data_IF_881087048043
#
_entry.id   IF_881087048043
#
_cell.length_a   1.000
_cell.length_b   1.000
_cell.length_c   1.000
_cell.angle_alpha   90.00
_cell.angle_beta   90.00
_cell.angle_gamma   90.00
#
_symmetry.space_group_name_H-M   'P 1'
#
loop_
_entity.id
_entity.type
_entity.pdbx_description
1 polymer ?
#
# COMPACT_ATOMS: atom_id res chain seq x y z
N UNK A 1 9.61 -37.85 -79.00
CA UNK A 1 10.56 -36.62 -78.39
C UNK A 1 9.74 -35.81 -77.08
N UNK A 2 9.45 -36.50 -76.10
CA UNK A 2 8.37 -35.95 -75.42
C UNK A 2 8.38 -34.49 -75.20
N UNK A 3 7.78 -33.69 -74.55
CA UNK A 3 7.56 -32.22 -74.68
C UNK A 3 8.63 -31.58 -73.59
N UNK A 4 8.62 -32.90 -72.57
CA UNK A 4 10.07 -32.58 -71.47
C UNK A 4 11.52 -32.66 -72.78
N UNK A 5 11.95 -33.29 -73.50
CA UNK A 5 12.50 -33.45 -74.22
C UNK A 5 13.09 -31.72 -75.07
N UNK A 6 11.79 -31.57 -75.74
CA UNK A 6 11.78 -30.16 -76.02
C UNK A 6 12.13 -28.79 -75.37
N UNK A 7 11.67 -29.14 -73.66
CA UNK A 7 11.85 -28.40 -73.09
C UNK A 7 13.61 -28.26 -72.80
N UNK A 8 13.90 -29.20 -72.24
CA UNK A 8 15.21 -29.27 -71.80
C UNK A 8 16.38 -29.02 -72.89
N UNK A 9 16.33 -29.39 -74.26
CA UNK A 9 16.85 -28.72 -75.03
C UNK A 9 16.86 -27.13 -75.46
N UNK A 10 16.10 -26.35 -74.74
CA UNK A 10 15.81 -25.22 -74.96
C UNK A 10 16.65 -24.55 -73.66
N UNK A 11 16.57 -25.22 -72.54
CA UNK A 11 17.41 -25.00 -71.40
C UNK A 11 18.74 -24.80 -71.47
N UNK A 12 19.17 -25.13 -72.11
CA UNK A 12 20.77 -25.56 -73.27
C UNK A 12 21.54 -24.58 -73.56
N UNK A 13 20.72 -23.46 -73.84
CA UNK A 13 20.97 -22.02 -74.59
C UNK A 13 20.96 -21.17 -73.01
N UNK A 14 22.23 -20.87 -72.69
CA UNK A 14 22.37 -19.98 -71.28
C UNK A 14 21.59 -19.02 -71.18
N UNK A 15 21.00 -18.05 -72.09
CA UNK A 15 20.01 -16.98 -72.12
C UNK A 15 18.99 -17.19 -72.14
N UNK A 16 18.48 -18.15 -71.99
CA UNK A 16 16.65 -18.81 -71.76
C UNK A 16 16.92 -19.91 -69.91
N UNK A 17 17.86 -20.45 -69.57
CA UNK A 17 17.86 -20.70 -68.70
C UNK A 17 17.41 -19.86 -67.39
N UNK A 18 17.95 -18.17 -67.45
CA UNK A 18 18.27 -17.82 -66.48
C UNK A 18 16.62 -17.12 -66.54
N UNK A 19 15.31 -16.88 -67.24
CA UNK A 19 14.14 -16.75 -67.75
C UNK A 19 13.26 -17.73 -66.89
N UNK A 20 13.72 -19.04 -67.23
CA UNK A 20 12.59 -19.84 -66.51
C UNK A 20 13.20 -20.38 -65.19
N UNK A 21 14.02 -19.71 -64.60
CA UNK A 21 14.43 -19.68 -62.97
C UNK A 21 14.00 -18.53 -62.82
N UNK A 22 14.00 -17.82 -63.17
CA UNK A 22 13.09 -16.62 -62.93
C UNK A 22 11.87 -16.55 -62.64
N UNK A 23 11.36 -17.07 -63.76
CA UNK A 23 9.43 -17.65 -63.98
C UNK A 23 9.39 -18.60 -62.70
N UNK A 24 10.22 -18.99 -62.19
CA UNK A 24 10.10 -19.82 -60.79
C UNK A 24 10.13 -19.22 -59.72
N UNK A 25 11.09 -18.51 -59.58
CA UNK A 25 11.96 -18.24 -58.99
C UNK A 25 10.66 -16.69 -58.17
N UNK A 26 10.28 -16.16 -59.10
CA UNK A 26 9.14 -14.76 -58.54
C UNK A 26 8.38 -15.21 -57.81
N UNK A 27 6.99 -16.33 -58.21
CA UNK A 27 5.81 -16.89 -57.23
C UNK A 27 6.17 -16.79 -56.20
N UNK A 28 7.59 -17.90 -55.74
CA UNK A 28 7.89 -18.12 -54.64
C UNK A 28 8.45 -17.28 -53.88
N UNK A 29 9.40 -16.25 -54.43
CA UNK A 29 9.35 -14.75 -53.64
C UNK A 29 8.13 -14.27 -53.15
N UNK A 30 7.24 -13.87 -53.88
CA UNK A 30 5.98 -12.94 -53.21
C UNK A 30 5.13 -14.13 -52.46
N UNK A 31 5.11 -15.30 -52.83
CA UNK A 31 4.62 -16.39 -51.70
C UNK A 31 5.31 -15.78 -49.89
N UNK A 32 6.55 -15.89 -50.47
CA UNK A 32 6.87 -16.12 -49.05
C UNK A 32 7.19 -14.45 -48.45
N UNK A 33 6.86 -13.72 -49.33
CA UNK A 33 6.45 -11.70 -49.04
C UNK A 33 5.01 -11.63 -48.35
N UNK A 34 4.04 -12.58 -49.01
CA UNK A 34 2.98 -12.79 -48.58
C UNK A 34 2.87 -13.25 -47.29
N UNK A 35 3.35 -14.33 -47.12
CA UNK A 35 3.37 -15.10 -45.93
C UNK A 35 3.76 -14.19 -44.75
N UNK A 36 4.88 -13.52 -44.76
CA UNK A 36 5.35 -12.63 -43.86
C UNK A 36 4.46 -11.62 -43.56
N UNK A 37 3.82 -10.71 -44.28
CA UNK A 37 2.78 -10.09 -44.20
C UNK A 37 1.80 -10.84 -43.16
N UNK A 38 1.42 -11.96 -43.76
CA UNK A 38 0.11 -12.15 -43.25
C UNK A 38 0.78 -12.55 -41.51
N UNK A 39 1.69 -13.15 -41.39
CA UNK A 39 2.41 -13.65 -39.71
C UNK A 39 2.18 -12.01 -39.58
N UNK A 40 3.27 -11.38 -40.01
CA UNK A 40 3.36 -10.29 -39.43
C UNK A 40 2.37 -9.45 -38.99
N UNK A 41 1.28 -9.31 -39.85
CA UNK A 41 -0.47 -8.72 -39.11
C UNK A 41 -0.81 -9.80 -37.73
N UNK A 42 -0.70 -11.20 -38.22
CA UNK A 42 -1.18 -11.81 -36.84
C UNK A 42 -0.23 -11.51 -35.61
N UNK A 43 0.93 -11.27 -35.58
CA UNK A 43 1.13 -11.61 -34.46
C UNK A 43 1.70 -10.05 -33.74
N UNK A 44 1.10 -8.77 -34.30
CA UNK A 44 0.49 -7.40 -34.47
C UNK A 44 -0.57 -7.87 -33.74
N UNK A 45 -1.65 -8.35 -34.11
CA UNK A 45 -2.93 -8.30 -33.70
C UNK A 45 -2.80 -8.99 -32.12
N UNK A 46 -2.08 -10.06 -32.53
CA UNK A 46 -2.17 -10.96 -31.10
C UNK A 46 -1.48 -9.92 -29.82
N UNK A 47 -0.47 -9.19 -30.05
CA UNK A 47 0.06 -8.15 -29.57
C UNK A 47 -1.05 -7.26 -28.75
N UNK A 48 -1.84 -6.73 -29.53
CA UNK A 48 -2.65 -5.83 -29.31
C UNK A 48 -3.81 -6.57 -28.71
N UNK A 49 -4.28 -7.90 -29.04
CA UNK A 49 -4.96 -8.74 -28.16
C UNK A 49 -5.04 -8.90 -26.45
N UNK A 50 -3.51 -9.03 -26.74
CA UNK A 50 -2.95 -9.60 -24.91
C UNK A 50 -3.10 -8.44 -24.39
N UNK A 51 -2.23 -7.11 -24.48
CA UNK A 51 -2.98 -6.02 -23.87
C UNK A 51 -4.32 -5.62 -23.56
N UNK A 52 -4.91 -6.43 -24.24
CA UNK A 52 -6.40 -6.13 -24.14
C UNK A 52 -7.07 -7.14 -22.93
N UNK A 53 -6.49 -8.27 -23.08
CA UNK A 53 -6.73 -9.28 -22.12
C UNK A 53 -6.16 -8.87 -20.25
N UNK A 54 -5.10 -8.30 -20.83
CA UNK A 54 -4.31 -7.67 -19.49
C UNK A 54 -5.01 -6.60 -18.43
N UNK A 55 -5.33 -5.85 -19.52
CA UNK A 55 -6.01 -4.07 -18.97
C UNK A 55 -7.39 -4.92 -18.48
N UNK A 56 -8.53 -6.34 -19.42
CA UNK A 56 -9.90 -6.51 -19.06
C UNK A 56 -9.10 -7.23 -17.61
N UNK A 57 -8.21 -8.03 -17.68
CA UNK A 57 -8.03 -8.99 -16.39
C UNK A 57 -8.05 -8.22 -15.35
N UNK A 58 -7.08 -6.88 -14.73
CA UNK A 58 -6.90 -6.35 -14.38
C UNK A 58 -8.31 -5.34 -14.03
N UNK A 59 -8.37 -4.77 -14.48
CA UNK A 59 -9.99 -3.87 -14.58
C UNK A 59 -11.30 -4.75 -14.08
N UNK A 60 -11.20 -6.01 -13.87
CA UNK A 60 -11.87 -7.27 -13.69
C UNK A 60 -11.93 -7.67 -12.52
N UNK A 61 -10.44 -8.02 -11.85
CA UNK A 61 -9.91 -8.26 -10.90
C UNK A 61 -10.24 -6.93 -9.72
N UNK A 62 -9.93 -5.83 -10.00
CA UNK A 62 -9.91 -4.58 -9.46
C UNK A 62 -11.54 -4.42 -9.00
N UNK A 63 -12.14 -4.40 -9.92
CA UNK A 63 -13.84 -4.57 -9.75
C UNK A 63 -14.37 -5.61 -8.71
N UNK A 64 -13.82 -6.60 -9.06
CA UNK A 64 -14.53 -7.93 -7.92
C UNK A 64 -14.28 -7.77 -6.62
N UNK A 65 -12.70 -6.98 -6.51
CA UNK A 65 -12.50 -6.66 -4.96
C UNK A 65 -13.06 -5.62 -4.41
N UNK A 66 -13.24 -4.17 -5.03
CA UNK A 66 -13.82 -3.00 -4.54
C UNK A 66 -15.55 -3.19 -4.29
N UNK A 67 -15.93 -4.62 -5.35
CA UNK A 67 -17.76 -4.41 -5.20
C UNK A 67 -17.82 -5.69 -4.12
N UNK A 68 -16.41 -6.26 -3.63
CA UNK A 68 -17.02 -7.72 -2.35
C UNK A 68 -17.22 -8.35 -3.08
N UNK A 69 -17.14 -8.65 -4.41
CA UNK A 69 -17.94 -9.82 -5.34
C UNK A 69 -17.38 -11.13 -5.04
N UNK A 70 -17.92 -12.23 -5.39
CA UNK A 70 -17.63 -13.81 -4.85
C UNK A 70 -17.28 -14.58 -6.20
N UNK A 71 -16.50 -15.87 -6.16
CA UNK A 71 -16.00 -16.42 -7.36
C UNK A 71 -17.23 -16.87 -8.07
N UNK A 72 -18.34 -17.50 -7.19
CA UNK A 72 -19.49 -17.68 -7.72
C UNK A 72 -20.20 -16.86 -8.77
N UNK A 73 -20.13 -15.19 -8.31
CA UNK A 73 -21.20 -14.73 -9.31
C UNK A 73 -20.20 -13.03 -8.56
N UNK A 74 -20.30 -12.67 -10.18
CA UNK A 74 -19.09 -11.57 -10.27
C UNK A 74 -19.80 -10.66 -11.87
N UNK A 75 -21.17 -10.11 -11.48
CA UNK A 75 -21.40 -9.47 -12.69
C UNK A 75 -20.95 -8.16 -12.90
N UNK A 76 -20.59 -7.19 -11.78
CA UNK A 76 -19.65 -6.02 -12.15
C UNK A 76 -18.39 -5.88 -12.04
N UNK A 77 -17.73 -7.07 -11.78
CA UNK A 77 -16.38 -7.28 -12.64
C UNK A 77 -16.22 -7.60 -14.12
N UNK A 78 -17.15 -8.54 -14.35
CA UNK A 78 -17.17 -8.79 -15.62
C UNK A 78 -17.78 -7.88 -16.34
N UNK A 79 -18.36 -7.06 -15.98
CA UNK A 79 -19.16 -5.66 -17.26
C UNK A 79 -17.89 -4.81 -16.86
N UNK A 80 -16.82 -4.44 -15.76
CA UNK A 80 -15.80 -3.37 -15.93
C UNK A 80 -14.41 -4.15 -17.08
N UNK A 81 -14.34 -5.58 -17.07
CA UNK A 81 -13.59 -6.67 -17.95
C UNK A 81 -14.06 -6.28 -19.27
N UNK A 82 -15.23 -6.49 -19.62
CA UNK A 82 -15.87 -6.33 -21.01
C UNK A 82 -15.47 -4.60 -21.35
N UNK A 83 -15.89 -3.29 -20.76
CA UNK A 83 -15.60 -1.90 -20.80
C UNK A 83 -13.97 -2.17 -21.13
N UNK A 84 -13.59 -2.84 -20.09
CA UNK A 84 -12.06 -2.70 -20.54
C UNK A 84 -11.50 -3.38 -22.04
N UNK A 85 -11.67 -4.23 -21.99
CA UNK A 85 -11.76 -5.14 -23.63
C UNK A 85 -11.70 -3.86 -24.52
N UNK A 86 -13.33 -3.79 -24.56
CA UNK A 86 -13.81 -2.71 -26.12
C UNK A 86 -12.97 -1.80 -26.01
N UNK A 87 -12.41 -1.07 -25.22
CA UNK A 87 -11.86 0.24 -25.30
C UNK A 87 -10.54 -0.27 -25.78
N UNK A 88 -9.57 -1.26 -25.10
CA UNK A 88 -8.12 -1.36 -25.52
C UNK A 88 -8.03 -2.35 -27.12
N UNK A 89 -8.79 -3.11 -27.64
CA UNK A 89 -8.86 -3.82 -28.67
C UNK A 89 -9.35 -2.79 -29.60
N UNK A 90 -9.88 -1.95 -29.87
CA UNK A 90 -10.74 -1.20 -30.57
C UNK A 90 -11.69 -1.42 -31.11
N UNK A 91 -11.67 -0.98 -32.76
CA UNK A 91 -12.88 -1.50 -33.36
C UNK A 91 -12.73 -2.96 -34.26
N UNK A 92 -11.66 -3.74 -33.65
CA UNK A 92 -11.56 -4.75 -33.91
C UNK A 92 -12.86 -5.98 -33.48
N UNK A 93 -12.61 -7.56 -34.19
CA UNK A 93 -13.58 -8.34 -33.71
C UNK A 93 -13.29 -9.37 -33.48
N UNK A 94 -12.31 -9.00 -32.06
CA UNK A 94 -12.24 -9.86 -31.01
C UNK A 94 -13.72 -9.57 -29.85
N UNK A 95 -13.76 -10.75 -29.00
CA UNK A 95 -14.72 -11.34 -28.46
C UNK A 95 -14.31 -12.05 -27.37
N UNK A 96 -14.84 -12.32 -26.37
CA UNK A 96 -14.84 -13.36 -25.21
C UNK A 96 -14.91 -14.84 -25.78
N UNK A 97 -13.93 -15.54 -25.55
CA UNK A 97 -14.03 -17.05 -25.86
C UNK A 97 -15.18 -17.53 -25.09
N UNK A 98 -15.04 -17.60 -23.93
CA UNK A 98 -15.85 -17.40 -22.49
C UNK A 98 -15.97 -16.49 -21.65
N UNK A 99 -16.92 -16.32 -20.94
CA UNK A 99 -17.15 -15.47 -20.20
C UNK A 99 -16.36 -15.51 -19.10
N UNK A 100 -15.41 -14.33 -18.74
CA UNK A 100 -14.82 -14.31 -17.49
C UNK A 100 -15.08 -14.88 -15.95
N UNK A 101 -13.79 -15.94 -15.55
CA UNK A 101 -13.93 -16.64 -14.62
C UNK A 101 -12.72 -15.84 -13.52
N UNK A 102 -13.71 -16.19 -11.92
CA UNK A 102 -13.11 -16.43 -10.83
C UNK A 102 -12.61 -17.70 -10.12
N UNK A 103 -11.60 -17.81 -9.52
CA UNK A 103 -11.17 -19.22 -8.88
C UNK A 103 -10.17 -18.61 -7.64
N UNK A 104 -10.57 -19.56 -6.68
CA UNK A 104 -9.65 -18.95 -5.20
C UNK A 104 -8.83 -20.12 -5.48
N UNK A 105 -7.23 -20.49 -5.17
CA UNK A 105 -6.23 -21.67 -5.58
C UNK A 105 -5.60 -21.36 -4.09
N UNK A 106 -5.18 -21.88 -3.10
CA UNK A 106 -4.60 -21.79 -1.83
C UNK A 106 -4.66 -20.39 -1.09
N UNK A 107 -5.48 -20.18 -0.81
CA UNK A 107 -6.16 -19.03 0.07
C UNK A 107 -6.34 -17.47 -0.99
N UNK A 108 -5.62 -17.19 -2.59
CA UNK A 108 -5.35 -16.37 -3.73
C UNK A 108 -6.67 -16.19 -4.18
N UNK A 109 -7.64 -15.73 -5.05
CA UNK A 109 -8.31 -15.70 -5.44
C UNK A 109 -7.38 -14.55 -6.75
N UNK A 110 -8.00 -15.07 -7.80
CA UNK A 110 -7.52 -15.05 -9.27
C UNK A 110 -8.90 -14.69 -10.29
N UNK A 111 -8.52 -13.70 -11.02
CA UNK A 111 -9.42 -13.02 -12.27
C UNK A 111 -9.06 -13.31 -13.27
N UNK A 112 -9.56 -14.81 -14.78
CA UNK A 112 -9.39 -14.94 -15.68
C UNK A 112 -10.31 -14.16 -16.95
N UNK A 113 -9.40 -13.32 -17.46
CA UNK A 113 -10.08 -13.12 -19.47
C UNK A 113 -9.16 -14.34 -20.16
N UNK A 114 -10.23 -14.51 -21.40
CA UNK A 114 -9.60 -15.07 -22.38
C UNK A 114 -10.98 -14.53 -23.54
N UNK A 115 -9.96 -13.80 -24.47
CA UNK A 115 -10.01 -13.13 -25.60
C UNK A 115 -9.78 -13.67 -27.13
N UNK A 116 -10.67 -13.88 -28.11
CA UNK A 116 -10.25 -14.03 -29.18
C UNK A 116 -10.52 -12.99 -30.53
N UNK A 117 -9.44 -13.08 -31.35
CA UNK A 117 -10.12 -12.88 -32.60
C UNK A 117 -9.44 -13.14 -33.66
N UNK A 118 -10.84 -13.56 -34.90
CA UNK A 118 -10.44 -14.36 -35.83
C UNK A 118 -9.86 -12.58 -36.93
N UNK A 119 -8.46 -13.49 -37.73
CA UNK A 119 -7.88 -12.36 -38.59
C UNK A 119 -7.86 -13.32 -40.14
N UNK A 120 -8.32 -11.93 -41.16
CA UNK A 120 -8.37 -12.44 -42.54
C UNK A 120 -7.48 -12.48 -42.99
N UNK A 121 -7.18 -13.43 -43.78
CA UNK A 121 -5.87 -14.12 -44.36
C UNK A 121 -5.90 -13.35 -45.99
N UNK A 122 -4.97 -12.57 -46.10
CA UNK A 122 -4.57 -12.56 -47.62
C UNK A 122 -3.66 -13.12 -48.70
N UNK A 123 -2.51 -13.14 -48.36
CA UNK A 123 -1.30 -13.75 -48.63
C UNK A 123 -1.57 -15.25 -48.42
N UNK A 124 -2.09 -15.93 -47.43
CA UNK A 124 -1.45 -17.24 -47.11
C UNK A 124 -2.33 -18.54 -48.02
N UNK A 125 -3.43 -17.58 -48.93
CA UNK A 125 -4.80 -18.75 -50.03
C UNK A 125 -3.75 -18.37 -51.02
N UNK A 126 -2.76 -17.56 -51.25
CA UNK A 126 -2.11 -18.11 -52.56
C UNK A 126 -0.85 -19.61 -52.79
N UNK A 127 -0.68 -19.74 -51.31
CA UNK A 127 0.14 -21.26 -50.47
C UNK A 127 -1.06 -22.49 -51.02
N UNK A 128 -2.26 -22.15 -51.18
CA UNK A 128 -3.02 -23.83 -51.17
C UNK A 128 -3.99 -23.79 -49.72
N UNK A 129 -3.39 -22.63 -48.80
CA UNK A 129 -4.27 -22.93 -47.79
C UNK A 129 -5.38 -21.94 -47.58
N UNK A 130 -6.75 -23.01 -47.67
CA UNK A 130 -8.10 -22.90 -47.82
C UNK A 130 -8.73 -21.92 -46.72
N UNK A 131 -8.22 -21.60 -45.72
CA UNK A 131 -8.73 -20.76 -44.65
C UNK A 131 -8.70 -19.21 -44.86
N UNK A 132 -10.11 -19.34 -44.60
CA UNK A 132 -10.15 -17.63 -44.93
C UNK A 132 -10.02 -16.64 -43.73
N UNK A 133 -9.32 -17.25 -42.51
CA UNK A 133 -9.16 -17.11 -41.67
C UNK A 133 -8.43 -17.34 -40.39
N UNK A 134 -7.78 -16.64 -39.85
CA UNK A 134 -6.78 -16.88 -38.96
C UNK A 134 -7.21 -16.98 -37.45
N UNK A 135 -7.22 -17.53 -36.50
CA UNK A 135 -7.76 -17.58 -35.03
C UNK A 135 -6.81 -17.05 -33.92
N UNK A 136 -6.73 -15.86 -33.09
CA UNK A 136 -6.10 -15.89 -31.99
C UNK A 136 -6.60 -15.80 -30.95
N UNK A 137 -5.34 -16.16 -29.75
CA UNK A 137 -6.39 -16.01 -28.91
C UNK A 137 -5.19 -15.67 -27.61
N UNK A 138 -5.74 -14.85 -26.47
CA UNK A 138 -5.04 -14.39 -25.74
C UNK A 138 -5.76 -14.45 -24.51
N UNK A 139 -4.73 -14.70 -23.07
CA UNK A 139 -5.09 -15.18 -21.99
C UNK A 139 -4.47 -14.43 -20.97
N UNK A 140 -5.36 -13.86 -19.96
CA UNK A 140 -4.87 -12.78 -18.95
C UNK A 140 -5.51 -13.24 -17.60
N UNK A 141 -4.31 -13.54 -16.47
CA UNK A 141 -5.43 -13.77 -15.18
C UNK A 141 -4.52 -12.77 -14.38
N UNK A 142 -5.30 -12.31 -13.36
CA UNK A 142 -5.13 -11.28 -12.54
C UNK A 142 -5.41 -11.26 -11.05
N UNK A 143 -4.22 -11.30 -10.42
CA UNK A 143 -4.53 -12.10 -8.99
C UNK A 143 -5.98 -10.46 -8.28
N UNK A 144 -6.84 -11.53 -7.94
CA UNK A 144 -7.67 -10.78 -7.09
C UNK A 144 -6.98 -9.75 -5.93
N UNK A 145 -6.50 -9.08 -5.75
CA UNK A 145 -6.23 -7.70 -4.29
C UNK A 145 -7.51 -8.29 -3.71
N UNK A 146 -7.20 -9.43 -2.48
CA UNK A 146 -8.38 -9.29 -1.73
C UNK A 146 -7.62 -7.91 -1.04
N UNK A 147 -8.81 -7.19 -0.25
CA UNK A 147 -8.92 -6.15 0.70
C UNK A 147 -7.88 -6.31 1.85
N UNK A 148 -6.78 -5.83 1.30
CA UNK A 148 -5.59 -6.52 2.35
C UNK A 148 -6.66 -5.28 3.62
N UNK A 149 -7.00 -5.72 4.80
CA UNK A 149 -7.62 -5.18 5.67
C UNK A 149 -7.06 -3.43 5.64
N UNK A 150 -7.70 -2.68 5.26
CA UNK A 150 -7.75 -1.39 4.42
C UNK A 150 -6.83 -1.01 5.58
N UNK A 151 -5.42 -0.50 5.82
CA UNK A 151 -4.78 -0.09 7.03
C UNK A 151 -4.89 1.34 7.15
N UNK A 152 -5.84 1.82 7.54
CA UNK A 152 -6.00 3.17 7.79
C UNK A 152 -4.15 3.84 7.86
N UNK A 153 -3.87 4.70 6.73
CA UNK A 153 -2.47 5.01 7.04
C UNK A 153 -2.79 5.78 7.75
N UNK A 154 -1.27 6.23 8.80
CA UNK A 154 -0.73 7.66 9.05
C UNK A 154 -0.17 7.82 7.47
N UNK A 155 0.05 8.80 7.40
CA UNK A 155 0.51 9.84 5.92
C UNK A 155 1.34 10.64 6.75
N UNK A 156 1.40 11.02 7.93
CA UNK A 156 2.21 12.48 8.37
C UNK A 156 2.95 11.86 9.53
N UNK A 157 4.00 12.00 9.81
CA UNK A 157 4.60 12.28 11.18
C UNK A 157 3.88 12.75 12.46
N UNK A 158 3.11 13.81 12.18
CA UNK A 158 2.51 14.05 13.61
C UNK A 158 0.99 15.03 12.85
N UNK A 159 -0.26 14.22 13.46
CA UNK A 159 -1.46 15.08 12.78
C UNK A 159 -2.28 15.52 14.15
N UNK A 160 -2.69 17.27 14.31
CA UNK A 160 -3.46 17.44 15.15
C UNK A 160 -4.53 18.05 14.81
N UNK A 161 -5.78 18.49 16.13
CA UNK A 161 -6.55 18.78 15.72
C UNK A 161 -7.04 20.54 16.78
N UNK A 162 -6.23 20.52 17.40
CA UNK A 162 -6.08 21.56 18.36
C UNK A 162 -4.92 22.31 18.54
N UNK A 163 -4.26 22.45 19.48
CA UNK A 163 -2.97 23.43 18.83
C UNK A 163 -1.65 22.47 18.97
N UNK A 164 -1.01 23.16 19.11
CA UNK A 164 0.68 23.02 18.93
C UNK A 164 1.52 23.63 19.75
N UNK A 165 2.14 23.44 20.56
CA UNK A 165 3.28 24.23 21.20
C UNK A 165 4.81 23.08 21.71
N UNK A 166 5.78 24.13 22.02
CA UNK A 166 6.92 23.38 22.30
C UNK A 166 8.37 24.21 21.81
N UNK A 167 9.11 24.04 22.45
CA UNK A 167 10.74 24.43 22.23
C UNK A 167 11.22 23.96 20.71
N UNK A 168 10.51 24.44 19.75
CA UNK A 168 10.95 23.53 18.31
C UNK A 168 12.31 25.18 17.65
N UNK A 169 13.08 25.01 18.72
CA UNK A 169 14.27 25.55 18.66
C UNK A 169 15.08 24.54 17.24
N UNK A 170 14.29 24.78 16.63
CA UNK A 170 14.98 24.63 14.81
C UNK A 170 16.45 25.83 14.50
N UNK A 171 16.86 25.88 15.70
CA UNK A 171 18.84 26.36 15.41
C UNK A 171 19.04 25.22 14.95
N UNK A 172 18.96 25.19 13.71
CA UNK A 172 20.22 24.09 13.29
C UNK A 172 21.15 24.86 13.64
N UNK A 173 21.53 25.03 14.29
CA UNK A 173 22.66 25.93 14.77
C UNK A 173 23.98 25.46 14.71
N UNK A 174 24.60 25.67 13.75
CA UNK A 174 26.11 26.60 14.42
C UNK A 174 25.56 27.69 15.22
N UNK A 175 24.71 27.87 16.31
CA UNK A 175 24.76 28.72 17.01
C UNK A 175 25.85 28.87 18.03
N UNK A 176 26.72 30.10 18.31
CA UNK A 176 27.45 30.54 19.56
C UNK A 176 28.63 29.71 19.36
N UNK A 177 28.96 29.29 18.21
CA UNK A 177 30.72 29.16 18.29
C UNK A 177 30.97 27.73 19.00
N UNK A 178 30.46 27.13 19.75
CA UNK A 178 30.35 25.86 20.45
C UNK A 178 29.18 24.92 19.19
N UNK A 179 30.41 24.03 18.37
CA UNK A 179 29.73 22.80 17.84
C UNK A 179 28.71 22.11 18.64
N UNK A 180 27.63 22.21 19.44
CA UNK A 180 26.50 21.77 19.80
C UNK A 180 25.56 21.18 18.82
N UNK A 181 24.64 20.71 18.12
CA UNK A 181 23.91 20.58 17.75
C UNK A 181 23.01 20.25 18.86
N UNK A 182 22.42 21.57 19.12
CA UNK A 182 21.43 21.59 20.10
C UNK A 182 20.25 21.41 20.05
N UNK A 183 19.79 21.07 18.29
CA UNK A 183 18.40 20.59 18.06
C UNK A 183 17.54 19.52 17.72
N UNK A 184 16.52 19.27 18.57
CA UNK A 184 15.60 17.93 18.20
C UNK A 184 15.26 18.38 16.51
N UNK A 185 15.06 17.16 15.87
CA UNK A 185 14.85 16.58 14.27
C UNK A 185 13.66 16.45 14.24
N UNK A 186 12.98 17.05 12.92
CA UNK A 186 11.83 16.62 12.87
C UNK A 186 11.33 16.41 11.38
N UNK A 187 11.65 14.80 11.13
CA UNK A 187 11.74 14.48 9.98
C UNK A 187 10.36 14.07 9.50
N UNK A 188 9.55 13.92 8.69
CA UNK A 188 8.34 14.08 7.86
C UNK A 188 7.07 15.24 8.12
N UNK A 189 5.86 14.72 7.18
CA UNK A 189 5.13 15.70 7.55
C UNK A 189 4.34 16.07 8.68
N UNK A 190 3.91 17.45 8.61
CA UNK A 190 2.91 17.59 9.91
C UNK A 190 1.64 18.35 9.73
N UNK A 191 0.55 17.93 9.77
CA UNK A 191 -0.62 18.30 9.45
C UNK A 191 -1.06 18.88 10.57
N UNK A 192 -1.66 20.31 10.57
CA UNK A 192 -2.84 20.79 11.55
C UNK A 192 -4.03 20.48 10.58
N UNK A 193 -5.66 20.18 11.74
CA UNK A 193 -6.54 20.45 11.31
C UNK A 193 -7.51 21.26 11.82
N UNK A 194 -6.72 21.96 12.71
CA UNK A 194 -7.84 23.33 13.67
C UNK A 194 -7.27 24.81 12.32
N UNK A 195 -8.06 24.89 11.79
CA UNK A 195 -8.13 26.22 10.76
C UNK A 195 -7.72 27.52 11.54
N UNK A 196 -8.33 27.55 12.76
CA UNK A 196 -8.28 29.06 13.26
C UNK A 196 -6.68 28.77 13.45
N UNK A 197 -6.14 28.37 14.36
CA UNK A 197 -4.74 27.56 14.88
C UNK A 197 -3.58 27.79 13.37
N UNK A 198 -3.95 27.26 12.48
CA UNK A 198 -3.16 26.64 11.18
C UNK A 198 -2.93 28.47 10.62
N UNK A 199 -4.46 29.57 10.33
CA UNK A 199 -4.55 30.76 10.18
C UNK A 199 -3.60 31.64 10.80
N UNK A 200 -3.47 31.45 11.91
CA UNK A 200 -2.70 32.22 12.95
C UNK A 200 -1.08 31.96 13.50
N UNK A 201 -0.82 30.82 12.94
CA UNK A 201 0.70 30.37 13.36
C UNK A 201 1.21 30.06 11.63
N UNK A 202 0.56 29.67 10.76
CA UNK A 202 1.62 29.02 9.26
C UNK A 202 2.66 29.68 9.07
N UNK A 203 2.47 31.22 9.34
CA UNK A 203 3.74 31.79 8.87
C UNK A 203 4.61 31.97 10.09
N UNK A 204 4.85 31.76 11.01
CA UNK A 204 5.78 31.84 12.24
C UNK A 204 6.88 30.79 11.63
N UNK A 205 8.45 31.19 12.04
CA UNK A 205 9.27 30.44 12.12
C UNK A 205 9.11 29.01 12.39
N UNK A 206 8.91 28.96 13.51
CA UNK A 206 8.95 27.72 14.24
C UNK A 206 8.31 26.41 13.02
N UNK A 207 7.25 27.20 12.72
CA UNK A 207 5.77 26.03 11.98
C UNK A 207 6.13 26.44 10.06
N UNK A 208 7.42 26.22 10.02
CA UNK A 208 8.30 26.28 8.63
C UNK A 208 9.45 25.62 8.83
N UNK A 209 9.55 24.62 9.79
CA UNK A 209 10.70 23.84 9.84
C UNK A 209 10.85 22.36 10.30
N UNK A 210 9.75 22.01 9.42
CA UNK A 210 10.20 20.31 9.39
C UNK A 210 10.71 19.81 7.89
N UNK A 211 11.57 18.87 8.54
CA UNK A 211 12.77 18.79 7.86
C UNK A 211 11.50 17.54 7.09
N UNK A 212 12.07 16.92 5.52
CA UNK A 212 12.38 15.61 5.26
C UNK A 212 13.71 15.12 4.77
N UNK A 213 13.43 13.66 4.76
CA UNK A 213 14.62 13.01 5.58
C UNK A 213 16.17 12.94 4.64
N UNK A 214 16.02 13.83 3.79
CA UNK A 214 17.37 14.12 3.46
C UNK A 214 17.70 15.29 3.81
N UNK A 215 17.12 16.06 4.36
CA UNK A 215 17.50 17.27 4.44
C UNK A 215 17.85 17.72 6.02
N UNK A 216 18.15 16.26 6.63
CA UNK A 216 18.61 16.34 8.19
C UNK A 216 19.85 16.98 8.47
N UNK A 217 21.00 16.59 7.43
CA UNK A 217 22.47 17.31 7.68
C UNK A 217 22.73 18.21 6.54
N UNK A 218 21.95 18.37 5.61
CA UNK A 218 21.90 20.18 5.32
C UNK A 218 22.08 21.68 6.03
N UNK A 219 22.60 22.34 5.49
CA UNK A 219 22.47 23.53 6.29
C UNK A 219 20.69 23.68 5.55
N UNK A 220 20.00 25.23 6.51
CA UNK A 220 18.75 25.51 6.13
C UNK A 220 18.54 25.94 4.88
N UNK A 221 19.48 26.77 4.65
CA UNK A 221 19.14 27.36 2.92
C UNK A 221 19.32 25.97 2.38
N UNK A 222 20.52 25.44 1.62
CA UNK A 222 20.59 24.47 1.02
C UNK A 222 19.05 23.35 1.02
N UNK A 223 18.18 23.13 2.29
CA UNK A 223 17.22 22.18 2.42
C UNK A 223 16.16 22.71 2.01
N UNK A 224 15.95 24.15 2.33
CA UNK A 224 14.76 25.04 1.69
C UNK A 224 15.18 25.57 -0.26
N UNK A 225 16.19 25.42 -0.70
CA UNK A 225 16.59 25.92 -1.69
C UNK A 225 16.57 24.28 -2.95
N UNK A 226 16.39 23.36 -2.18
CA UNK A 226 16.40 21.80 -2.45
C UNK A 226 14.75 21.32 -2.54
N UNK A 227 14.12 21.95 -1.61
CA UNK A 227 12.64 21.82 -1.69
C UNK A 227 12.33 20.58 -0.11
N UNK A 228 13.22 20.58 0.42
CA UNK A 228 13.62 19.31 1.09
C UNK A 228 13.00 19.60 2.78
N UNK A 229 11.74 21.14 2.93
CA UNK A 229 11.16 21.61 3.96
C UNK A 229 9.94 21.68 3.92
N UNK A 230 9.33 20.63 4.76
CA UNK A 230 8.14 20.72 4.71
C UNK A 230 7.46 21.66 5.73
N UNK A 231 7.18 23.03 5.28
CA UNK A 231 5.66 23.84 6.17
C UNK A 231 4.89 22.85 7.02
N UNK A 232 4.28 23.21 8.23
CA UNK A 232 2.90 22.28 8.57
C UNK A 232 1.89 22.89 7.55
N UNK A 233 1.53 21.67 6.97
CA UNK A 233 -0.15 21.40 6.31
C UNK A 233 -1.33 21.96 6.72
N UNK A 234 -1.75 22.58 6.14
CA UNK A 234 -3.26 22.66 6.38
C UNK A 234 -4.24 21.30 6.14
N UNK A 235 -4.69 20.32 7.07
CA UNK A 235 -5.43 19.49 6.81
C UNK A 235 -7.02 19.98 6.59
N UNK A 236 -7.80 18.96 6.24
CA UNK A 236 -9.31 19.53 6.64
C UNK A 236 -10.07 18.25 7.63
N UNK A 237 -10.78 19.04 8.73
CA UNK A 237 -11.38 18.81 10.12
C UNK A 237 -12.44 17.77 9.90
N UNK A 238 -12.84 17.91 8.36
CA UNK A 238 -13.92 16.82 8.23
C UNK A 238 -13.23 15.79 7.50
N UNK A 239 -12.09 15.56 7.29
CA UNK A 239 -11.26 14.31 6.81
C UNK A 239 -10.83 13.71 7.79
N UNK A 240 -9.67 14.68 9.10
CA UNK A 240 -9.71 14.11 10.35
C UNK A 240 -10.66 13.11 11.02
N UNK A 241 -11.79 14.45 11.40
CA UNK A 241 -13.45 13.35 12.06
C UNK A 241 -13.33 11.91 11.37
N UNK A 242 -13.26 12.08 10.03
CA UNK A 242 -13.90 10.55 9.57
C UNK A 242 -12.77 9.88 9.75
N UNK A 243 -11.85 10.10 9.47
CA UNK A 243 -10.57 9.44 9.84
C UNK A 243 -10.75 8.67 11.13
N UNK A 244 -10.92 9.63 12.10
CA UNK A 244 -11.13 9.24 13.60
C UNK A 244 -12.16 8.54 13.92
N UNK A 245 -13.28 8.55 13.27
CA UNK A 245 -14.38 7.30 13.18
C UNK A 245 -14.06 5.85 12.32
N UNK A 246 -13.43 6.38 11.23
CA UNK A 246 -13.17 5.10 10.86
C UNK A 246 -12.15 4.33 12.30
N UNK A 247 -11.01 4.93 12.48
CA UNK A 247 -10.06 4.20 13.28
C UNK A 247 -10.62 4.16 14.67
N UNK A 248 -11.50 4.49 15.01
CA UNK A 248 -12.32 3.91 16.17
C UNK A 248 -13.16 3.04 16.01
N UNK A 249 -13.62 2.45 15.16
CA UNK A 249 -14.35 1.66 14.69
C UNK A 249 -13.65 0.37 14.62
N UNK A 250 -12.33 0.59 13.77
CA UNK A 250 -11.48 -0.77 13.51
C UNK A 250 -10.77 -0.81 14.87
N UNK A 251 -10.13 0.30 15.97
CA UNK A 251 -10.38 -0.24 17.36
C UNK A 251 -11.06 -1.31 17.67
N UNK A 252 -12.10 -0.36 18.17
CA UNK A 252 -13.42 -1.28 18.91
C UNK A 252 -13.72 -2.87 18.14
N UNK A 253 -13.74 -3.17 17.06
CA UNK A 253 -13.83 -4.46 16.45
C UNK A 253 -12.28 -5.37 16.59
N UNK A 254 -11.01 -4.80 16.51
CA UNK A 254 -10.33 -5.60 16.75
C UNK A 254 -10.70 -6.39 18.30
N UNK A 255 -10.99 -5.23 19.18
CA UNK A 255 -11.05 -5.67 20.44
C UNK A 255 -12.27 -6.03 20.73
N UNK A 256 -13.36 -6.17 20.02
CA UNK A 256 -14.69 -7.23 20.51
C UNK A 256 -14.58 -8.38 21.27
N UNK A 257 -13.53 -9.58 20.72
CA UNK A 257 -13.66 -10.47 20.82
C UNK A 257 -12.35 -10.86 21.98
N UNK A 258 -12.90 -11.39 23.22
CA UNK A 258 -12.10 -11.45 24.19
C UNK A 258 -11.22 -12.61 23.76
N UNK A 259 -11.18 -13.90 23.17
CA UNK A 259 -10.45 -14.62 23.01
C UNK A 259 -9.61 -13.97 21.69
N UNK A 260 -9.31 -12.70 20.95
CA UNK A 260 -8.11 -12.49 20.70
C UNK A 260 -7.41 -11.25 21.15
N UNK A 261 -7.53 -10.66 22.50
CA UNK A 261 -6.80 -10.17 23.20
C UNK A 261 -6.22 -10.33 24.12
N UNK A 262 -5.18 -9.55 24.95
CA UNK A 262 -4.85 -10.05 26.45
C UNK A 262 -5.59 -9.19 27.55
N UNK A 263 -5.84 -9.23 28.54
CA UNK A 263 -6.28 -8.71 29.41
C UNK A 263 -5.44 -8.77 30.99
N UNK A 264 -4.84 -8.57 31.19
CA UNK A 264 -4.42 -7.99 32.74
C UNK A 264 -5.04 -8.36 33.85
N UNK A 265 -5.17 -8.84 34.78
CA UNK A 265 -5.37 -9.27 35.39
C UNK A 265 -5.60 -8.52 36.46
N UNK A 266 -4.85 -7.30 36.84
CA UNK A 266 -4.68 -6.48 37.84
C UNK A 266 -5.02 -4.98 37.36
N UNK A 267 -6.82 -4.17 38.23
CA UNK A 267 -6.70 -2.91 38.16
C UNK A 267 -5.33 -2.28 38.82
N UNK A 268 -4.27 -1.78 38.36
CA UNK A 268 -2.69 -1.33 38.83
C UNK A 268 -3.44 0.24 38.51
N UNK A 269 -2.84 1.12 38.81
CA UNK A 269 -2.46 2.71 38.73
C UNK A 269 -1.45 2.82 37.80
N UNK A 270 -0.20 1.85 38.07
CA UNK A 270 0.80 1.36 37.53
C UNK A 270 1.15 -0.22 36.75
N UNK A 271 1.64 0.14 35.52
CA UNK A 271 1.70 -1.08 34.86
C UNK A 271 2.76 -1.07 33.73
N UNK A 272 3.55 -2.30 33.71
CA UNK A 272 4.65 -2.43 33.17
C UNK A 272 4.56 -3.46 32.07
N UNK A 273 4.68 -3.24 30.70
CA UNK A 273 4.91 -4.16 29.71
C UNK A 273 6.45 -4.28 29.13
N UNK A 274 7.05 -5.14 28.83
CA UNK A 274 6.09 -6.75 29.47
C UNK A 274 6.17 -7.10 31.26
N UNK A 275 5.58 -7.65 31.78
CA UNK A 275 5.27 -8.27 33.15
C UNK A 275 5.24 -9.81 32.80
N UNK A 276 4.93 -10.43 34.00
CA UNK A 276 5.05 -11.80 34.36
C UNK A 276 3.94 -12.24 33.35
N UNK A 277 2.63 -11.53 33.44
CA UNK A 277 1.62 -12.10 32.94
C UNK A 277 1.72 -12.22 31.49
N UNK A 278 2.56 -11.19 30.40
CA UNK A 278 2.58 -10.89 29.89
C UNK A 278 4.11 -10.32 28.92
N UNK A 279 4.82 -11.37 28.41
CA UNK A 279 5.78 -10.86 27.20
C UNK A 279 5.85 -10.17 26.13
N UNK A 280 4.76 -10.17 25.09
CA UNK A 280 4.36 -9.74 23.89
C UNK A 280 4.35 -11.35 23.05
N UNK A 281 4.34 -12.48 23.48
CA UNK A 281 4.24 -13.89 22.77
C UNK A 281 2.92 -14.29 22.30
N UNK A 282 1.92 -14.09 23.89
CA UNK A 282 0.42 -14.56 23.96
C UNK A 282 -0.63 -13.93 23.00
N UNK A 283 -0.40 -12.83 22.51
CA UNK A 283 -1.16 -11.66 21.67
C UNK A 283 -0.66 -10.73 21.36
N UNK A 284 -0.80 -9.96 20.36
CA UNK A 284 -0.52 -8.59 19.41
C UNK A 284 -1.27 -7.61 20.22
N UNK A 285 -2.22 -7.73 20.91
CA UNK A 285 -3.41 -7.06 21.17
C UNK A 285 -3.38 -6.99 22.91
N UNK A 286 -3.64 -5.93 23.20
CA UNK A 286 -3.85 -5.73 24.75
C UNK A 286 -4.46 -4.90 25.24
N UNK A 287 -5.40 -4.97 25.76
CA UNK A 287 -6.45 -3.92 26.50
C UNK A 287 -6.45 -3.76 27.75
N UNK A 288 -6.08 -2.47 28.03
CA UNK A 288 -6.15 -1.81 29.81
C UNK A 288 -7.53 -1.05 29.75
N UNK A 289 -8.00 -2.07 30.80
CA UNK A 289 -9.16 -1.19 31.46
C UNK A 289 -8.78 -0.29 32.79
N UNK A 290 -9.01 1.12 32.79
CA UNK A 290 -9.26 1.89 33.91
C UNK A 290 -10.21 1.38 34.77
N UNK A 291 -9.66 1.13 35.94
CA UNK A 291 -10.69 1.25 37.24
C UNK A 291 -11.55 2.55 37.45
N UNK A 292 -13.27 1.81 38.04
CA UNK A 292 -13.82 3.27 38.43
C UNK A 292 -12.71 3.94 39.78
N UNK A 293 -12.60 5.21 39.64
CA UNK A 293 -12.18 6.12 40.50
C UNK A 293 -10.69 6.41 40.30
N UNK A 294 -9.78 5.47 39.59
CA UNK A 294 -8.49 5.65 38.89
C UNK A 294 -8.16 7.23 38.02
N UNK A 295 -7.81 8.04 38.18
CA UNK A 295 -7.75 9.54 37.22
C UNK A 295 -6.25 9.13 36.37
N UNK A 296 -5.20 8.79 37.45
CA UNK A 296 -4.09 8.65 36.54
C UNK A 296 -3.42 7.42 36.51
N UNK A 297 -2.93 7.19 35.02
CA UNK A 297 -2.41 5.79 34.58
C UNK A 297 -1.02 5.61 34.39
N UNK A 298 0.06 5.03 34.89
CA UNK A 298 1.49 4.36 34.58
C UNK A 298 1.66 3.64 33.90
N UNK A 299 1.82 3.58 32.14
CA UNK A 299 2.71 2.58 32.03
C UNK A 299 4.19 2.59 31.60
N UNK A 300 4.63 1.71 31.87
CA UNK A 300 6.18 1.33 31.70
C UNK A 300 6.23 0.41 30.47
N UNK A 301 7.13 0.99 29.62
CA UNK A 301 7.33 0.38 28.77
C UNK A 301 8.94 -0.77 28.29
N UNK A 302 8.98 -1.74 27.86
CA UNK A 302 9.98 -2.41 27.32
C UNK A 302 9.57 -3.04 26.17
N UNK A 303 10.86 -3.31 25.53
CA UNK A 303 10.92 -4.34 24.25
C UNK A 303 10.13 -5.53 24.51
N UNK A 304 9.07 -5.59 23.64
CA UNK A 304 8.66 -6.55 23.68
C UNK A 304 8.73 -8.35 23.07
N UNK A 305 8.64 -9.19 23.87
CA UNK A 305 8.78 -10.46 22.30
C UNK A 305 8.42 -10.08 21.05
N UNK A 306 8.86 -11.56 20.56
CA UNK A 306 7.95 -11.83 18.97
C UNK A 306 8.37 -11.26 17.94
N UNK A 307 7.95 -11.35 16.63
CA UNK A 307 8.33 -10.73 15.71
C UNK A 307 8.38 -9.05 15.99
N UNK A 308 9.73 -8.66 15.73
CA UNK A 308 9.94 -7.37 15.09
C UNK A 308 9.48 -6.68 14.30
N UNK A 309 9.00 -6.90 13.65
CA UNK A 309 8.05 -6.36 12.31
C UNK A 309 6.48 -6.42 12.75
N UNK A 310 5.71 -7.29 13.74
CA UNK A 310 4.64 -7.57 13.84
C UNK A 310 4.31 -6.17 14.80
N UNK A 311 3.61 -5.43 14.90
CA UNK A 311 3.13 -4.41 15.58
C UNK A 311 2.53 -5.07 16.84
N UNK A 312 2.50 -4.37 18.45
CA UNK A 312 1.70 -4.73 19.22
C UNK A 312 0.14 -3.25 19.47
N UNK A 313 -0.55 -3.74 19.77
CA UNK A 313 -1.94 -2.96 19.60
C UNK A 313 -1.89 -2.98 21.16
N UNK A 314 -1.76 -1.69 22.18
CA UNK A 314 -2.55 -1.23 23.24
C UNK A 314 -3.39 -0.43 23.47
N UNK A 315 -4.28 -0.81 23.50
CA UNK A 315 -5.61 -0.24 23.82
C UNK A 315 -6.09 0.28 25.00
N UNK A 316 -5.77 1.55 25.57
CA UNK A 316 -6.40 2.31 26.95
C UNK A 316 -7.53 2.14 26.85
N UNK A 317 -9.01 1.36 27.38
CA UNK A 317 -10.51 2.11 27.37
C UNK A 317 -10.68 2.61 29.22
N UNK A 318 -11.03 3.74 29.18
CA UNK A 318 -11.29 4.18 30.73
C UNK A 318 -11.56 5.55 30.31
N UNK A 319 -11.67 5.96 32.27
CA UNK A 319 -11.27 7.50 32.06
C UNK A 319 -10.21 7.85 32.69
N UNK A 320 -9.48 8.65 32.05
CA UNK A 320 -8.29 8.72 32.84
C UNK A 320 -8.26 10.51 32.80
N UNK A 321 -7.78 10.96 33.45
CA UNK A 321 -7.52 12.21 33.77
C UNK A 321 -5.70 12.50 33.36
N UNK A 322 -4.96 11.70 33.58
CA UNK A 322 -3.32 11.78 33.01
C UNK A 322 -3.04 10.41 33.14
N UNK A 323 -2.27 9.80 32.06
CA UNK A 323 -2.19 8.57 31.50
C UNK A 323 -0.31 9.28 31.04
N UNK A 324 0.84 8.92 32.03
CA UNK A 324 2.02 8.32 31.82
C UNK A 324 2.67 6.92 31.17
N UNK A 325 3.20 7.75 29.89
CA UNK A 325 3.80 6.44 29.18
C UNK A 325 5.60 6.68 29.29
N UNK A 326 6.18 5.85 29.99
CA UNK A 326 7.24 6.14 30.16
C UNK A 326 8.25 4.88 29.82
N UNK A 327 9.41 4.67 28.70
CA UNK A 327 10.26 3.86 28.48
C UNK A 327 11.26 3.85 29.21
N UNK A 328 11.40 2.81 29.58
CA UNK A 328 12.94 2.26 29.96
C UNK A 328 13.70 1.20 29.33
N UNK A 329 13.46 0.93 27.67
CA UNK A 329 14.56 0.87 27.00
C UNK A 329 14.19 1.28 25.68
N UNK A 330 15.10 0.88 24.58
CA UNK A 330 14.56 1.03 23.03
C UNK A 330 13.36 -0.15 23.08
N UNK A 331 12.44 0.51 22.08
CA UNK A 331 11.34 -0.14 21.91
C UNK A 331 11.68 -0.58 20.20
N UNK A 332 12.00 -1.47 20.15
CA UNK A 332 12.62 -2.33 18.50
C UNK A 332 10.86 -2.51 17.62
N UNK A 333 10.15 -3.46 18.88
CA UNK A 333 9.26 -3.95 17.91
C UNK A 333 7.73 -2.42 18.35
N UNK A 334 7.25 -2.37 17.17
CA UNK A 334 6.19 -1.28 17.05
C UNK A 334 4.98 -1.53 18.19
N UNK A 335 5.08 -0.28 18.53
CA UNK A 335 3.90 -0.74 19.63
C UNK A 335 2.93 0.64 18.80
N UNK A 336 1.62 0.23 18.59
CA UNK A 336 0.46 1.23 18.01
C UNK A 336 -0.50 1.17 19.78
N UNK A 337 -0.08 2.31 20.28
CA UNK A 337 -1.06 3.13 21.71
C UNK A 337 -2.19 3.75 21.18
N UNK A 338 -3.30 3.07 21.91
CA UNK A 338 -4.81 3.91 21.24
C UNK A 338 -5.29 4.39 22.44
N UNK A 339 -5.52 5.78 22.28
CA UNK A 339 -6.71 6.44 23.47
C UNK A 339 -7.88 6.94 22.90
N UNK A 340 -9.07 6.03 22.25
CA UNK A 340 -9.73 6.59 21.19
C UNK A 340 -10.81 7.54 21.93
N UNK A 341 -11.24 7.54 23.16
CA UNK A 341 -12.67 7.63 23.65
C UNK A 341 -12.14 9.14 23.94
N UNK A 342 -13.74 10.02 23.34
CA UNK A 342 -13.93 11.46 23.68
C UNK A 342 -14.59 11.61 25.19
N UNK A 343 -14.07 12.16 25.65
CA UNK A 343 -15.26 12.29 27.14
C UNK A 343 -15.74 13.83 27.39
N UNK A 344 -16.94 14.44 27.36
CA UNK A 344 -17.08 15.70 27.76
C UNK A 344 -16.76 15.93 28.92
N UNK A 345 -16.22 16.76 29.45
CA UNK A 345 -15.94 17.61 30.70
C UNK A 345 -14.63 17.31 31.33
N UNK A 346 -13.56 16.24 31.05
CA UNK A 346 -12.47 15.73 31.67
C UNK A 346 -11.65 15.67 30.14
N UNK A 347 -10.71 16.76 30.56
CA UNK A 347 -9.56 16.70 29.43
C UNK A 347 -8.65 15.86 29.89
N UNK A 348 -7.89 14.60 29.20
CA UNK A 348 -6.72 13.38 28.88
C UNK A 348 -5.42 14.78 28.69
N UNK A 349 -5.01 13.94 29.44
CA UNK A 349 -3.41 14.58 29.30
C UNK A 349 -2.12 13.17 28.85
N UNK A 350 -2.09 13.18 28.35
CA UNK A 350 -0.57 12.20 27.92
C UNK A 350 0.60 12.46 27.86
N UNK A 351 1.47 12.34 29.13
CA UNK A 351 2.56 12.42 28.68
C UNK A 351 3.89 11.72 28.21
N UNK A 352 4.33 11.31 27.61
CA UNK A 352 5.13 10.58 27.02
C UNK A 352 6.73 10.66 27.27
N UNK A 353 7.32 9.80 28.18
CA UNK A 353 8.39 9.74 28.33
C UNK A 353 9.48 8.79 27.66
N UNK A 354 9.90 9.38 26.84
CA UNK A 354 11.32 8.90 25.83
C UNK A 354 12.48 8.56 26.72
N UNK A 355 13.08 9.69 27.31
CA UNK A 355 14.31 10.21 27.98
C UNK A 355 15.29 9.74 26.41
N UNK A 356 16.39 9.33 27.00
CA UNK A 356 17.11 8.71 25.94
C UNK A 356 17.39 7.51 25.31
N UNK A 357 16.33 6.97 25.33
CA UNK A 357 15.60 5.96 24.58
C UNK A 357 14.70 6.08 23.58
N UNK A 358 14.58 5.25 22.38
CA UNK A 358 13.76 4.75 21.27
C UNK A 358 12.67 4.32 21.40
N UNK A 359 11.47 5.04 20.65
CA UNK A 359 10.53 4.24 20.39
C UNK A 359 10.12 4.08 18.41
N UNK A 360 9.31 3.29 18.55
CA UNK A 360 8.82 2.86 17.44
C UNK A 360 7.68 2.43 17.34
N UNK A 361 6.94 3.19 16.42
CA UNK A 361 5.02 2.94 16.53
C UNK A 361 4.31 4.05 16.47
N UNK A 362 2.90 3.65 16.82
CA UNK A 362 2.16 5.29 17.16
C UNK A 362 1.30 5.75 18.16
N UNK A 363 1.11 6.93 18.16
CA UNK A 363 0.38 7.11 19.29
C UNK A 363 -0.50 7.93 18.83
N UNK A 364 -1.78 7.06 18.84
CA UNK A 364 -3.03 7.56 18.44
C UNK A 364 -4.18 8.13 20.07
N UNK A 365 -4.09 9.56 19.91
CA UNK A 365 -4.93 10.12 21.37
C UNK A 365 -5.64 11.20 20.65
N UNK A 366 -6.65 10.83 19.68
CA UNK A 366 -7.25 11.98 18.80
C UNK A 366 -7.74 13.18 19.95
N UNK A 367 -8.49 12.64 20.93
CA UNK A 367 -9.07 14.08 21.83
C UNK A 367 -8.20 14.25 22.91
N UNK A 368 -6.84 14.40 23.12
CA UNK A 368 -6.25 13.82 24.46
C UNK A 368 -5.84 15.78 23.95
N UNK A 369 -5.68 16.70 25.21
CA UNK A 369 -6.08 18.24 25.38
C UNK A 369 -4.99 18.31 25.65
N UNK A 370 -3.31 17.75 26.20
CA UNK A 370 -2.07 17.89 26.56
C UNK A 370 -1.48 16.85 26.38
N UNK A 371 -0.38 16.39 25.43
CA UNK A 371 0.35 15.47 24.98
C UNK A 371 1.70 15.60 24.84
N UNK A 372 2.45 16.52 25.41
CA UNK A 372 4.02 16.32 26.08
C UNK A 372 4.47 15.51 25.69
N UNK A 373 5.16 15.23 24.99
CA UNK A 373 6.27 14.28 23.89
C UNK A 373 7.75 14.91 24.60
N UNK A 374 8.45 13.91 26.05
CA UNK A 374 9.53 13.89 25.85
C UNK A 374 10.64 13.54 25.43
N UNK A 375 11.70 13.78 24.49
CA UNK A 375 12.37 12.96 24.20
C UNK A 375 13.87 13.71 23.94
N UNK A 376 14.67 13.54 25.26
CA UNK A 376 15.76 13.75 25.24
C UNK A 376 17.09 12.68 24.66
N UNK A 377 18.03 12.98 23.96
CA UNK A 377 18.35 12.08 22.84
C UNK A 377 18.31 10.81 22.33
N UNK A 378 16.71 10.61 22.57
CA UNK A 378 16.19 9.38 22.08
C UNK A 378 15.48 9.46 20.61
N UNK A 379 15.55 8.53 20.22
CA UNK A 379 14.26 8.72 18.76
C UNK A 379 12.72 8.53 19.08
N UNK A 380 11.96 9.25 18.76
CA UNK A 380 10.54 8.64 18.23
C UNK A 380 10.65 8.39 16.77
N UNK A 381 10.14 6.98 16.64
CA UNK A 381 9.94 6.62 14.89
C UNK A 381 8.92 6.26 14.51
N UNK A 382 7.96 7.06 13.77
CA UNK A 382 6.70 6.55 13.80
C UNK A 382 5.36 8.00 13.69
N UNK A 383 4.22 7.72 13.75
CA UNK A 383 3.37 8.62 13.52
C UNK A 383 2.20 8.94 14.98
N UNK A 384 1.95 10.31 15.08
CA UNK A 384 1.38 10.85 16.28
C UNK A 384 0.11 11.71 16.03
N UNK A 385 -0.83 10.75 16.44
CA UNK A 385 -2.38 11.95 16.03
C UNK A 385 -3.18 12.17 17.38
N UNK A 386 -2.98 13.47 17.40
CA UNK A 386 -3.58 14.03 18.63
C UNK A 386 -4.39 14.71 18.83
N UNK A 387 -5.06 15.53 20.20
CA UNK A 387 -5.97 16.77 19.97
C UNK A 387 -4.66 18.16 19.86
N UNK A 388 -3.98 18.30 20.98
CA UNK A 388 -3.11 19.18 21.74
C UNK A 388 -2.04 18.48 21.52
N UNK A 389 -0.86 18.90 21.06
CA UNK A 389 0.73 18.63 20.47
C UNK A 389 1.13 19.56 21.18
N UNK A 390 2.20 18.50 22.38
CA UNK A 390 3.82 19.41 23.10
C UNK A 390 4.63 18.67 22.24
N UNK A 391 5.38 19.49 22.28
CA UNK A 391 7.06 18.82 21.91
C UNK A 391 7.70 19.49 22.68
N UNK A 392 8.39 18.60 23.54
CA UNK A 392 9.31 18.92 24.88
C UNK A 392 10.51 17.77 24.80
N UNK A 393 11.57 18.19 23.58
CA UNK A 393 12.84 17.21 23.55
C UNK A 393 14.04 18.35 23.48
N UNK A 394 15.13 18.03 24.26
CA UNK A 394 16.37 18.64 24.67
C UNK A 394 17.17 17.36 23.01
N UNK A 395 17.40 17.60 22.22
CA UNK A 395 18.60 16.73 21.45
C UNK A 395 17.43 15.76 21.03
N UNK A 396 16.59 15.57 20.90
CA UNK A 396 15.21 14.28 20.63
C UNK A 396 15.58 13.92 18.80
N UNK A 397 14.96 13.07 18.56
CA UNK A 397 14.90 12.98 17.08
C UNK A 397 13.57 11.94 16.60
N UNK A 398 12.65 12.80 16.05
CA UNK A 398 11.25 12.54 15.36
C UNK A 398 11.23 12.65 13.70
N UNK A 399 11.21 11.02 13.73
CA UNK A 399 11.23 10.29 12.64
C UNK A 399 9.71 9.69 11.54
N UNK A 400 9.41 10.18 10.78
CA UNK A 400 8.22 9.56 9.93
C UNK A 400 8.51 7.89 10.11
N UNK A 401 7.91 6.76 10.22
CA UNK A 401 7.57 5.58 9.73
C UNK A 401 6.09 5.22 9.58
N UNK A 402 5.77 4.77 8.35
CA UNK A 402 4.16 4.46 8.06
C UNK A 402 3.75 3.32 9.06
N UNK A 403 2.62 3.71 9.81
CA UNK A 403 1.98 2.47 10.24
C UNK A 403 0.30 2.42 9.46
N UNK A 404 -0.26 1.28 9.59
CA UNK A 404 -1.87 1.38 10.22
C UNK A 404 -2.53 0.68 10.70
N UNK A 405 -3.65 0.72 10.89
CA UNK A 405 -4.91 -0.48 11.74
C UNK A 405 -5.63 -1.08 10.52
N UNK A 406 -5.43 -2.54 11.08
CA UNK A 406 -6.21 -2.85 9.84
C UNK A 406 -7.97 -2.85 10.60
N UNK A 407 -8.55 -2.04 9.05
CA UNK A 407 -9.96 -2.02 9.12
C UNK A 407 -10.87 -2.85 8.69
N UNK A 408 -10.44 -4.00 8.73
CA UNK A 408 -11.43 -4.91 8.61
C UNK A 408 -11.61 -6.54 8.73
N UNK A 409 -12.43 -7.24 8.86
CA UNK A 409 -12.61 -8.69 8.76
C UNK A 409 -11.74 -10.00 8.86
N UNK A 410 -12.82 -10.77 10.10
CA UNK A 410 -12.24 -11.87 9.92
C UNK A 410 -11.25 -12.31 10.93
N UNK A 411 -10.65 -12.17 11.79
CA UNK A 411 -9.73 -13.11 12.45
C UNK A 411 -9.94 -14.83 12.27
N UNK A 412 -9.19 -15.09 10.98
CA UNK A 412 -9.15 -16.35 11.11
C UNK A 412 -8.27 -17.24 12.30
N UNK A 413 -9.16 -17.77 13.15
CA UNK A 413 -8.38 -18.44 14.32
C UNK A 413 -7.04 -19.42 14.15
N UNK A 414 -6.49 -19.40 14.98
CA UNK A 414 -4.85 -19.99 15.21
C UNK A 414 -4.56 -21.38 14.03
N UNK A 415 -3.69 -20.97 13.85
CA UNK A 415 -3.08 -22.11 13.10
C UNK A 415 -1.03 -21.50 12.97
N UNK A 416 -0.63 -21.67 13.68
CA UNK A 416 0.58 -22.62 14.04
C UNK A 416 1.10 -22.37 12.16
N UNK A 417 1.19 -21.28 11.87
CA UNK A 417 2.05 -21.16 9.94
C UNK A 417 3.17 -20.01 9.74
N UNK A 418 4.13 -20.14 9.76
CA UNK A 418 4.84 -18.96 9.24
C UNK A 418 4.70 -18.94 7.71
N UNK A 419 3.60 -18.24 7.51
CA UNK A 419 3.56 -17.26 6.05
C UNK A 419 2.88 -15.81 6.10
N UNK A 420 3.69 -15.11 6.00
CA UNK A 420 3.73 -13.81 6.15
C UNK A 420 2.29 -13.29 5.04
N UNK A 421 1.89 -12.86 5.52
CA UNK A 421 0.65 -12.93 5.08
C UNK A 421 0.86 -11.11 4.11
N UNK A 422 1.23 -11.34 3.37
CA UNK A 422 1.61 -10.24 2.27
C UNK A 422 0.05 -9.78 1.21
N UNK A 423 -0.01 -8.58 1.77
CA UNK A 423 -1.18 -8.01 1.09
C UNK A 423 -0.93 -8.27 -0.70
N UNK A 424 -2.05 -9.13 -0.91
CA UNK A 424 -2.12 -9.27 -2.07
C UNK A 424 -2.31 -7.96 -3.53
N UNK A 425 -1.27 -7.55 -3.98
CA UNK A 425 -0.63 -6.80 -4.93
C UNK A 425 -1.64 -6.91 -6.05
N UNK A 426 -2.67 -5.94 -6.50
CA UNK A 426 -3.30 -6.14 -8.18
C UNK A 426 -1.94 -6.41 -9.06
N UNK A 427 -1.72 -7.84 -9.10
CA UNK A 427 -0.88 -7.86 -10.79
C UNK A 427 -1.54 -9.07 -11.27
N UNK A 428 -0.75 -9.17 -12.57
CA UNK A 428 -0.69 -10.30 -13.32
C UNK A 428 0.19 -11.62 -13.53
N UNK A 429 -0.41 -12.56 -13.52
CA UNK A 429 0.06 -13.71 -13.35
C UNK A 429 0.47 -14.77 -14.53
N UNK A 430 0.83 -15.96 -14.82
CA UNK A 430 0.87 -16.61 -15.82
C UNK A 430 0.28 -17.76 -15.37
N UNK A 431 -0.94 -17.80 -16.25
CA UNK A 431 -2.44 -18.29 -16.23
C UNK A 431 -1.83 -19.65 -16.38
N UNK A 432 -1.12 -20.01 -17.49
CA UNK A 432 -0.67 -21.49 -17.16
C UNK A 432 -0.19 -22.59 -16.45
N UNK A 433 -0.16 -22.13 -14.79
CA UNK A 433 -0.25 -22.77 -13.81
C UNK A 433 -1.72 -22.90 -13.18
N UNK A 434 -2.47 -22.70 -13.67
CA UNK A 434 -4.16 -22.58 -13.48
C UNK A 434 -4.70 -23.85 -14.10
N UNK A 435 -5.19 -24.67 -13.51
CA UNK A 435 -6.36 -25.96 -14.55
C UNK A 435 -7.93 -24.99 -13.95
N UNK A 436 -7.99 -24.47 -15.52
CA UNK A 436 -9.30 -23.54 -15.47
C UNK A 436 -10.49 -24.72 -16.12
N UNK A 437 -11.36 -24.77 -15.21
CA UNK A 437 -12.51 -25.91 -16.05
C UNK A 437 -13.21 -24.69 -17.17
#
# INVERSE_FOLDING_TARGET
MTFFDRLLSRIKNERGAYMVFFAILIPILFGCAGLAVDLGNGFARHARLQKAADAAALAGAAAFAMNQETVDSHPKADAQAETYAKVNWGNGRASFQKPPQAKTVDGVSYYRVLLQESIPTTFIKFVGIKEDLFNIEAEAVAVIPTKSNEQLKFDSLASFSGSMSGTFNNNNGTDNGNNNPIASTYDGHVVCYNQDFYNANYNKPEFQKFFTGEAKNLPRNDAVQKGLYSPMEKGNESDFTAFCQKANDAIEKMFSDSANYFTPTTGAQNYSLPNDDYNGTQSNRILLTGQQGIRNFSLDLKNLDGDQNEPVYVYLKGVFSLVNINLQEDIKRPIIFCLPEKRPGWPTEIHFNGNDHDFRGVLYTPYANNTPLNFENGTFRGTILTHDLTLQSNHGSFVFEEFGFPTGGSSSSGGTGSGSSSSQKLRLVDGSKFSWQ
#
